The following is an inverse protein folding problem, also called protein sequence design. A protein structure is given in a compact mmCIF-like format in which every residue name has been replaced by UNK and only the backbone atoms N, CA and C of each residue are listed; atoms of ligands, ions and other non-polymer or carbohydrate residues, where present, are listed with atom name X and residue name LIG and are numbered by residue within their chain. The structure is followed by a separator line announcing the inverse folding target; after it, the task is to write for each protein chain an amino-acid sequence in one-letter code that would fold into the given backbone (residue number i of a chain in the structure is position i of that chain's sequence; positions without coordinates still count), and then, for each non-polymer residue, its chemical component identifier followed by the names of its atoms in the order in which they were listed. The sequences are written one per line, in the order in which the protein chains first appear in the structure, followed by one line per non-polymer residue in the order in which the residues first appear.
data_IF_985939812145
#
_entry.id   IF_985939812145
#
_cell.length_a   1.000
_cell.length_b   1.000
_cell.length_c   1.000
_cell.angle_alpha   90.00
_cell.angle_beta   90.00
_cell.angle_gamma   90.00
#
_symmetry.space_group_name_H-M   'P 1'
#
loop_
_entity.id
_entity.type
_entity.pdbx_description
1 polymer ?
#
# COMPACT_ATOMS: atom_id res chain seq x y z
N UNK A 1 -16.84 19.00 -4.98
CA UNK A 1 -17.60 18.10 -3.82
C UNK A 1 -16.66 17.27 -3.62
N UNK A 2 -15.22 17.39 -3.63
CA UNK A 2 -14.52 17.11 -2.55
C UNK A 2 -13.90 17.42 -1.48
N UNK A 3 -14.53 18.74 -1.05
CA UNK A 3 -14.40 19.72 -0.29
C UNK A 3 -15.33 19.92 1.27
N UNK A 4 -16.86 18.81 1.08
CA UNK A 4 -17.55 19.18 2.60
C UNK A 4 -17.09 17.97 3.45
N UNK A 5 -16.69 16.87 2.77
CA UNK A 5 -16.36 15.54 3.79
C UNK A 5 -15.27 15.86 4.90
N UNK A 6 -13.76 17.05 4.35
CA UNK A 6 -13.28 17.19 5.57
C UNK A 6 -13.51 18.18 6.65
N UNK A 7 -14.42 18.73 6.61
CA UNK A 7 -15.23 19.66 7.84
C UNK A 7 -15.80 19.34 9.07
N UNK A 8 -15.18 17.78 9.21
CA UNK A 8 -14.88 17.01 10.42
C UNK A 8 -14.15 17.57 10.96
N UNK A 9 -14.12 18.11 12.30
CA UNK A 9 -12.83 18.69 13.23
C UNK A 9 -11.66 17.10 13.43
N UNK A 10 -10.94 16.76 12.55
CA UNK A 10 -9.99 15.97 12.12
C UNK A 10 -8.83 16.41 13.97
N UNK A 11 -8.94 15.61 14.56
CA UNK A 11 -8.13 15.86 15.60
C UNK A 11 -6.26 15.28 15.01
N UNK A 12 -5.38 16.12 15.83
CA UNK A 12 -3.84 14.93 15.69
C UNK A 12 -3.90 13.71 15.64
N UNK A 13 -3.05 12.89 14.79
CA UNK A 13 -2.68 11.96 14.61
C UNK A 13 -2.64 11.40 16.19
N UNK A 14 -3.20 10.28 16.97
CA UNK A 14 -3.29 9.76 17.95
C UNK A 14 -2.05 9.52 18.81
N UNK A 15 -1.99 9.67 20.05
CA UNK A 15 -1.24 8.71 21.18
C UNK A 15 -1.99 7.54 21.33
N UNK A 16 -0.64 6.58 21.24
CA UNK A 16 -0.79 4.92 21.76
C UNK A 16 -2.17 4.66 22.95
N UNK A 17 -2.49 5.55 23.58
CA UNK A 17 -3.21 5.85 24.51
C UNK A 17 -5.08 5.39 23.97
N UNK A 18 -5.12 6.18 22.99
CA UNK A 18 -6.23 5.98 22.20
C UNK A 18 -6.66 4.90 21.17
N UNK A 19 -6.57 3.90 21.33
CA UNK A 19 -7.49 3.00 20.37
C UNK A 19 -8.71 2.74 20.64
N UNK A 20 -9.61 3.72 20.04
CA UNK A 20 -10.78 4.27 20.44
C UNK A 20 -11.55 4.97 18.86
N UNK A 21 -11.11 4.56 17.83
CA UNK A 21 -11.75 4.96 16.41
C UNK A 21 -11.16 3.43 15.97
N UNK A 22 -13.11 3.26 15.57
CA UNK A 22 -13.23 2.50 14.55
C UNK A 22 -12.49 1.87 13.28
N UNK A 23 -12.13 1.03 12.70
CA UNK A 23 -11.58 1.10 11.20
C UNK A 23 -11.73 -0.53 10.53
N UNK A 24 -11.33 -0.48 9.42
CA UNK A 24 -11.62 -1.67 8.54
C UNK A 24 -9.84 -1.65 8.06
N UNK A 25 -9.23 -3.11 8.17
CA UNK A 25 -8.32 -3.65 7.87
C UNK A 25 -8.38 -4.75 6.78
N UNK A 26 -8.62 -4.17 5.43
CA UNK A 26 -8.45 -4.45 4.03
C UNK A 26 -7.19 -5.40 3.85
N UNK A 27 -7.25 -6.47 3.67
CA UNK A 27 -5.89 -7.74 3.64
C UNK A 27 -5.93 -8.46 2.42
N UNK A 28 -4.70 -8.47 1.85
CA UNK A 28 -4.48 -9.51 0.94
C UNK A 28 -3.34 -11.30 1.29
N UNK A 29 -3.77 -12.21 0.73
CA UNK A 29 -2.67 -12.90 0.71
C UNK A 29 -1.50 -12.36 0.65
N UNK A 30 -0.67 -12.64 1.55
CA UNK A 30 0.90 -12.12 1.66
C UNK A 30 1.94 -12.96 0.48
N UNK A 31 1.64 -14.32 0.21
CA UNK A 31 2.85 -14.84 -0.91
C UNK A 31 1.47 -13.75 -2.31
N UNK A 32 0.50 -13.82 -2.79
CA UNK A 32 -0.11 -12.80 -3.44
C UNK A 32 0.39 -11.28 -3.83
N UNK A 33 0.70 -10.95 -2.74
CA UNK A 33 1.12 -9.19 -2.33
C UNK A 33 2.52 -9.40 -3.26
N UNK A 34 3.49 -10.40 -2.82
CA UNK A 34 5.05 -10.60 -3.49
C UNK A 34 4.66 -10.81 -5.18
N UNK A 35 3.79 -11.71 -5.69
CA UNK A 35 4.12 -11.56 -6.64
C UNK A 35 3.00 -10.38 -8.01
N UNK A 36 2.02 -10.02 -6.80
CA UNK A 36 1.27 -8.77 -7.91
C UNK A 36 2.36 -7.85 -7.61
N UNK A 37 2.86 -7.50 -6.19
CA UNK A 37 3.73 -6.60 -6.31
C UNK A 37 4.86 -6.51 -7.13
N UNK A 38 5.82 -7.72 -6.94
CA UNK A 38 6.99 -8.32 -8.30
C UNK A 38 6.42 -7.72 -9.82
N UNK A 39 5.37 -8.45 -10.26
CA UNK A 39 4.43 -7.74 -11.56
C UNK A 39 4.18 -6.03 -12.07
N UNK A 40 3.70 -5.61 -10.83
CA UNK A 40 3.04 -4.22 -10.72
C UNK A 40 4.53 -3.44 -10.99
N UNK A 41 5.47 -3.66 -10.26
CA UNK A 41 6.61 -3.24 -10.20
C UNK A 41 7.50 -3.05 -11.41
N UNK A 42 7.04 -4.29 -12.69
CA UNK A 42 7.98 -4.25 -13.96
C UNK A 42 6.97 -3.44 -15.40
N UNK A 43 5.56 -3.04 -14.73
CA UNK A 43 5.04 -2.38 -15.72
C UNK A 43 5.36 -0.70 -16.14
N UNK A 44 5.25 -0.77 -17.79
CA UNK A 44 5.73 0.50 -17.99
C UNK A 44 4.41 1.63 -18.04
N UNK A 45 4.88 3.17 -17.43
CA UNK A 45 3.75 4.02 -17.62
C UNK A 45 3.26 3.69 -15.83
N UNK A 46 3.89 3.23 -15.33
CA UNK A 46 3.13 3.44 -13.87
C UNK A 46 3.03 4.71 -13.27
N UNK A 47 2.30 5.66 -12.65
CA UNK A 47 2.08 7.05 -12.00
C UNK A 47 3.06 7.45 -10.82
N UNK A 48 3.81 6.31 -9.95
CA UNK A 48 4.45 6.06 -9.27
C UNK A 48 6.14 6.94 -9.09
N UNK A 49 6.48 8.13 -8.61
CA UNK A 49 7.16 8.67 -8.74
C UNK A 49 8.90 8.20 -7.90
N UNK A 50 8.30 7.19 -7.11
CA UNK A 50 9.51 6.99 -6.53
C UNK A 50 10.44 4.95 -7.14
N UNK A 51 9.40 5.12 -8.24
CA UNK A 51 10.26 3.33 -9.10
C UNK A 51 10.94 4.32 -10.11
N UNK A 52 10.85 5.70 -10.53
CA UNK A 52 11.98 6.34 -11.43
C UNK A 52 13.26 6.66 -10.87
N UNK A 53 12.98 6.74 -9.63
CA UNK A 53 14.07 6.91 -8.50
C UNK A 53 15.77 5.93 -8.62
N UNK A 54 16.47 6.49 -8.77
CA UNK A 54 17.81 5.40 -9.33
C UNK A 54 18.22 5.55 -7.47
N UNK A 55 19.00 4.40 -7.05
CA UNK A 55 19.68 3.67 -6.63
C UNK A 55 20.63 4.68 -5.85
N UNK A 56 21.46 5.46 -6.69
CA UNK A 56 22.40 6.70 -6.26
C UNK A 56 22.21 7.58 -5.02
N UNK A 57 20.81 7.70 -5.23
CA UNK A 57 20.14 8.56 -4.41
C UNK A 57 19.97 8.45 -2.57
N UNK A 58 20.29 7.08 -2.53
CA UNK A 58 20.35 6.59 -1.41
C UNK A 58 21.99 6.62 -0.78
N UNK A 59 23.03 6.99 -1.30
CA UNK A 59 23.63 7.59 -0.97
C UNK A 59 24.34 9.18 -0.76
N UNK A 60 22.79 9.76 -1.22
CA UNK A 60 22.88 11.04 -1.00
C UNK A 60 22.87 11.44 0.84
N UNK A 61 23.74 12.56 1.62
CA UNK A 61 23.72 12.71 2.79
C UNK A 61 22.13 13.42 3.14
N UNK A 62 21.31 13.62 2.50
CA UNK A 62 19.73 14.20 2.79
C UNK A 62 18.98 13.13 2.01
N UNK A 63 19.26 12.20 1.73
CA UNK A 63 17.92 11.22 1.47
C UNK A 63 17.50 10.33 2.41
N UNK A 64 18.13 10.61 3.86
CA UNK A 64 17.05 10.52 4.63
C UNK A 64 16.43 11.84 5.10
N UNK A 65 16.41 13.00 4.54
CA UNK A 65 15.79 14.29 4.13
C UNK A 65 15.10 14.74 3.21
N UNK A 66 14.50 13.67 2.47
CA UNK A 66 13.38 14.01 1.59
C UNK A 66 12.41 15.15 1.52
N UNK A 67 12.64 15.98 2.86
CA UNK A 67 11.88 16.99 3.35
C UNK A 67 11.77 18.20 2.44
N UNK A 68 12.55 18.35 1.60
CA UNK A 68 12.23 19.22 0.48
C UNK A 68 12.99 19.56 -0.95
N UNK A 69 13.61 18.75 -1.26
CA UNK A 69 14.33 18.76 -2.44
C UNK A 69 13.47 18.74 -4.26
N UNK A 70 12.25 17.85 -4.12
CA UNK A 70 11.60 18.43 -5.00
C UNK A 70 10.23 19.34 -5.05
N UNK A 71 10.60 20.42 -4.92
CA UNK A 71 9.85 21.22 -3.72
C UNK A 71 9.97 20.87 -2.57
N UNK A 72 9.71 21.90 -1.90
CA UNK A 72 9.66 21.62 -0.45
C UNK A 72 8.31 21.79 0.05
N UNK A 73 7.91 21.95 1.07
CA UNK A 73 6.14 22.33 1.37
C UNK A 73 5.61 23.21 0.77
N UNK A 74 6.14 23.51 -0.72
CA UNK A 74 5.44 24.98 -1.66
C UNK A 74 4.72 23.84 -2.98
N UNK A 75 5.18 22.28 -3.61
CA UNK A 75 3.97 21.95 -4.31
C UNK A 75 2.56 21.18 -3.89
N UNK A 76 2.84 21.17 -2.27
CA UNK A 76 1.87 20.56 -1.66
C UNK A 76 0.82 21.96 -1.30
N UNK A 77 1.31 23.09 -1.34
CA UNK A 77 0.73 24.29 -1.47
C UNK A 77 0.49 25.20 -2.46
N UNK A 78 -0.69 24.37 -3.07
CA UNK A 78 -1.67 24.88 -4.16
C UNK A 78 -2.59 26.23 -3.15
N UNK A 79 -1.99 26.14 -2.17
CA UNK A 79 -2.63 27.61 -1.29
C UNK A 79 -1.26 28.65 -0.91
N UNK A 80 -1.04 29.46 -1.97
CA UNK A 80 -0.06 30.29 -1.94
C UNK A 80 -0.49 31.44 -0.81
N UNK A 81 0.24 31.25 0.26
CA UNK A 81 0.33 33.01 1.02
C UNK A 81 -0.52 33.51 1.58
N UNK A 82 -1.97 32.89 1.22
CA UNK A 82 -3.34 34.24 1.90
C UNK A 82 -3.87 33.95 3.09
N UNK A 83 -2.97 33.32 3.70
CA UNK A 83 -3.63 32.84 5.43
C UNK A 83 -3.60 33.91 6.33
N UNK A 84 -3.24 35.13 5.98
CA UNK A 84 -3.38 36.02 6.78
C UNK A 84 -4.54 36.76 7.70
N UNK A 85 -5.99 36.09 6.76
CA UNK A 85 -7.35 36.93 6.86
C UNK A 85 -8.14 35.68 7.37
N UNK A 86 -7.33 35.17 7.62
CA UNK A 86 -8.84 33.59 7.77
C UNK A 86 -8.69 33.43 9.78
N UNK A 87 -9.36 34.06 10.73
CA UNK A 87 -9.67 33.84 11.64
C UNK A 87 -9.17 32.30 12.01
N UNK A 88 -8.15 32.08 12.49
CA UNK A 88 -8.39 31.22 14.07
C UNK A 88 -9.80 30.00 13.69
N UNK A 89 -9.63 28.96 13.28
CA UNK A 89 -10.24 27.59 13.41
C UNK A 89 -10.02 26.59 12.68
N UNK A 90 -8.86 26.07 12.18
CA UNK A 90 -8.67 24.80 11.26
C UNK A 90 -7.53 24.58 11.61
N UNK A 91 -7.52 23.39 11.79
CA UNK A 91 -6.06 22.42 12.03
C UNK A 91 -5.60 21.62 11.00
N UNK A 92 -4.83 22.40 10.02
CA UNK A 92 -3.71 22.22 8.94
C UNK A 92 -3.02 21.11 9.46
N UNK A 93 -3.13 19.93 9.23
CA UNK A 93 -2.13 18.93 9.79
C UNK A 93 -2.45 17.63 9.03
N UNK A 94 -3.11 18.14 7.92
CA UNK A 94 -3.36 16.34 7.10
C UNK A 94 -3.02 16.18 6.09
N UNK A 95 -1.80 17.10 5.81
CA UNK A 95 -1.14 17.40 4.46
C UNK A 95 0.56 16.40 5.30
N UNK A 96 0.54 15.81 6.08
CA UNK A 96 2.00 14.97 6.69
C UNK A 96 1.75 13.61 6.14
N UNK A 97 0.80 13.31 5.04
CA UNK A 97 0.75 11.07 5.23
C UNK A 97 1.78 11.41 3.42
N UNK A 98 2.06 12.23 2.62
CA UNK A 98 2.60 12.12 1.04
C UNK A 98 4.05 11.84 1.83
N UNK A 99 4.57 12.59 2.75
CA UNK A 99 6.16 12.73 3.26
C UNK A 99 6.52 11.33 4.00
N UNK A 100 5.43 10.89 4.62
CA UNK A 100 5.83 9.40 5.34
C UNK A 100 5.57 8.16 4.41
N UNK A 101 4.77 8.08 3.15
CA UNK A 101 4.70 7.54 2.39
C UNK A 101 5.46 7.48 1.47
N UNK A 102 6.50 8.49 1.04
CA UNK A 102 7.50 8.27 0.35
C UNK A 102 8.83 8.24 0.78
N UNK A 103 8.84 8.63 2.49
CA UNK A 103 9.72 7.90 3.43
C UNK A 103 10.02 6.19 3.85
N UNK A 104 8.93 5.78 3.52
CA UNK A 104 8.38 4.39 3.81
C UNK A 104 8.75 3.62 2.41
N UNK A 105 8.48 4.02 1.48
CA UNK A 105 9.32 3.28 0.29
C UNK A 105 10.01 3.46 -0.10
N UNK A 106 10.82 4.56 -0.36
CA UNK A 106 11.99 5.60 -0.60
C UNK A 106 13.20 4.47 0.19
N UNK A 107 12.90 4.55 1.52
CA UNK A 107 13.53 3.75 3.02
C UNK A 107 13.98 2.23 2.79
N UNK A 108 12.61 1.51 2.15
CA UNK A 108 12.61 0.45 2.06
C UNK A 108 13.22 -0.19 0.66
N UNK A 109 13.64 1.18 -0.56
CA UNK A 109 14.01 0.79 -1.84
C UNK A 109 15.82 1.10 -1.64
N UNK A 110 16.01 2.05 -0.29
CA UNK A 110 17.43 1.88 -0.26
C UNK A 110 18.07 0.87 1.02
N UNK A 111 17.41 0.00 1.83
CA UNK A 111 17.38 -0.87 2.59
C UNK A 111 17.79 -2.16 1.76
N UNK A 112 17.30 -2.07 0.50
CA UNK A 112 17.46 -3.73 -0.21
C UNK A 112 19.14 -3.37 -0.75
N UNK A 113 19.82 -2.06 -0.91
CA UNK A 113 21.32 -2.21 -0.80
C UNK A 113 22.13 -2.34 0.50
N UNK A 114 21.12 -2.67 1.58
CA UNK A 114 21.92 -3.18 2.39
C UNK A 114 21.66 -4.47 2.07
N UNK A 115 21.19 -5.36 1.73
CA UNK A 115 20.80 -6.82 1.83
C UNK A 115 21.55 -7.59 0.38
N UNK A 116 21.90 -6.39 -0.74
CA UNK A 116 23.20 -6.75 -1.89
C UNK A 116 24.16 -6.45 -1.05
N UNK A 117 24.99 -5.74 -0.37
CA UNK A 117 25.91 -5.68 0.33
C UNK A 117 26.27 -7.16 1.17
N UNK A 118 25.28 -8.21 1.80
CA UNK A 118 25.15 -9.00 2.26
C UNK A 118 25.31 -10.25 1.41
N UNK A 119 24.93 -10.46 -0.21
CA UNK A 119 25.01 -11.18 -0.87
C UNK A 119 23.14 -11.58 -1.07
N UNK A 120 22.33 -11.33 -0.44
CA UNK A 120 20.92 -11.95 -0.05
C UNK A 120 20.28 -11.70 -1.54
N UNK A 121 20.87 -10.43 -2.10
CA UNK A 121 19.91 -10.07 -3.29
C UNK A 121 21.47 -9.39 -4.56
N UNK A 122 21.02 -10.03 -5.96
CA UNK A 122 21.88 -8.74 -6.92
C UNK A 122 22.47 -7.58 -6.58
N UNK A 123 23.37 -7.13 -6.64
CA UNK A 123 23.84 -5.91 -6.63
C UNK A 123 23.17 -4.96 -7.55
N UNK A 124 22.54 -3.65 -7.35
CA UNK A 124 22.09 -2.78 -7.79
C UNK A 124 23.83 -1.55 -8.44
N UNK A 125 22.73 -1.31 -9.39
CA UNK A 125 23.45 0.01 -10.26
C UNK A 125 23.49 0.93 -9.60
N UNK A 126 24.22 1.92 -9.46
CA UNK A 126 23.81 3.32 -8.71
C UNK A 126 22.42 3.99 -9.68
N UNK A 127 22.99 4.02 -11.16
CA UNK A 127 22.23 4.50 -12.19
C UNK A 127 20.98 4.14 -12.53
N UNK A 128 20.80 2.62 -11.93
CA UNK A 128 19.64 2.09 -12.36
C UNK A 128 18.44 2.47 -11.58
N UNK A 129 17.11 2.75 -11.58
CA UNK A 129 16.02 2.53 -10.93
C UNK A 129 15.37 1.17 -10.54
N UNK A 130 14.59 1.09 -9.50
CA UNK A 130 13.77 -0.27 -9.10
C UNK A 130 12.85 -1.17 -9.97
N UNK A 131 12.46 -0.33 -11.28
CA UNK A 131 11.73 -0.98 -11.94
C UNK A 131 12.96 -1.90 -12.88
N UNK A 132 13.26 -0.96 -13.70
CA UNK A 132 15.44 -1.50 -14.13
C UNK A 132 16.01 -2.32 -13.57
N UNK A 133 16.13 -2.37 -12.44
CA UNK A 133 16.66 -3.53 -11.37
C UNK A 133 15.96 -4.88 -11.71
N UNK A 134 14.98 -4.71 -11.58
CA UNK A 134 13.99 -6.19 -11.34
C UNK A 134 13.58 -6.44 -12.83
N UNK A 135 14.11 -5.41 -14.05
CA UNK A 135 14.04 -6.32 -15.48
C UNK A 135 15.15 -6.96 -15.90
N UNK A 136 16.67 -6.64 -14.50
CA UNK A 136 17.44 -7.22 -15.03
C UNK A 136 17.33 -8.27 -14.73
N UNK A 137 17.34 -8.26 -13.25
CA UNK A 137 17.50 -9.73 -12.41
C UNK A 137 16.56 -10.92 -13.31
N UNK A 138 16.70 -12.20 -12.58
CA UNK A 138 16.23 -13.22 -12.43
C UNK A 138 14.98 -13.16 -12.10
N UNK A 139 13.46 -13.82 -12.40
CA UNK A 139 11.89 -13.69 -11.59
C UNK A 139 12.48 -14.13 -10.12
N UNK A 140 13.20 -15.43 -9.74
CA UNK A 140 13.98 -15.88 -8.51
C UNK A 140 13.64 -14.35 -7.56
N UNK A 141 15.02 -13.67 -8.36
CA UNK A 141 15.73 -12.72 -7.57
C UNK A 141 14.49 -11.52 -7.07
N UNK A 142 13.77 -11.44 -8.29
CA UNK A 142 13.03 -10.62 -8.40
C UNK A 142 11.74 -11.07 -6.88
N UNK A 143 11.45 -12.43 -7.10
CA UNK A 143 10.65 -12.28 -6.21
C UNK A 143 11.07 -12.32 -4.52
N UNK A 144 12.59 -12.56 -4.74
CA UNK A 144 13.46 -12.34 -3.09
C UNK A 144 13.17 -10.90 -2.85
N UNK A 145 13.84 -10.05 -3.65
CA UNK A 145 13.80 -8.45 -3.56
C UNK A 145 12.19 -7.78 -2.96
N UNK A 146 11.30 -8.49 -3.95
CA UNK A 146 9.39 -7.98 -3.30
C UNK A 146 9.39 -8.57 -2.07
N UNK A 147 9.79 -9.89 -1.58
CA UNK A 147 9.48 -10.61 0.02
C UNK A 147 10.65 -8.95 0.72
N UNK A 148 11.87 -9.20 0.44
CA UNK A 148 12.45 -8.01 1.35
C UNK A 148 11.89 -6.63 1.31
N UNK A 149 11.74 -6.35 0.46
CA UNK A 149 10.82 -4.94 0.37
C UNK A 149 9.40 -4.86 1.04
N UNK A 150 8.45 -5.74 0.91
CA UNK A 150 7.57 -5.81 1.77
C UNK A 150 7.23 -5.95 3.07
N UNK A 151 8.86 -6.55 3.72
CA UNK A 151 8.97 -6.88 4.90
C UNK A 151 8.79 -5.29 6.08
N UNK A 152 9.00 -4.65 5.63
CA UNK A 152 8.79 -2.87 5.96
C UNK A 152 7.66 -2.75 6.09
N UNK A 153 6.81 -3.55 5.52
CA UNK A 153 5.10 -3.40 4.87
C UNK A 153 4.74 -4.07 5.80
N UNK A 154 4.94 -5.25 5.81
CA UNK A 154 3.88 -6.15 6.74
C UNK A 154 4.38 -6.11 7.80
N UNK A 155 5.10 -5.33 8.85
CA UNK A 155 5.21 -5.13 10.73
C UNK A 155 3.94 -3.87 10.48
N UNK A 156 3.95 -3.38 9.66
CA UNK A 156 2.56 -2.15 9.69
C UNK A 156 1.06 -3.20 9.56
N UNK A 157 1.04 -4.15 8.34
CA UNK A 157 -0.28 -4.74 8.38
C UNK A 157 -0.29 -5.44 9.36
N UNK A 158 0.86 -6.34 10.18
CA UNK A 158 0.52 -7.32 11.20
C UNK A 158 -0.04 -6.59 12.30
N UNK A 159 0.95 -5.26 12.74
CA UNK A 159 0.34 -4.65 13.46
C UNK A 159 -1.49 -4.21 13.42
N UNK A 160 -1.84 -3.78 12.84
CA UNK A 160 -3.17 -3.46 12.06
C UNK A 160 -3.92 -4.71 11.92
N UNK A 161 -3.71 -5.39 11.84
CA UNK A 161 -4.38 -6.95 12.11
C UNK A 161 -4.38 -7.78 13.42
N UNK A 162 -3.52 -7.03 14.42
CA UNK A 162 -3.67 -7.71 15.50
C UNK A 162 -4.79 -6.48 16.25
N UNK A 163 -4.52 -5.24 15.72
CA UNK A 163 -5.09 -4.21 16.70
C UNK A 163 -6.60 -3.96 16.42
N UNK A 164 -7.20 -4.67 15.19
CA UNK A 164 -8.60 -4.86 14.66
C UNK A 164 -9.09 -6.16 15.25
N UNK A 165 -8.08 -7.37 15.53
CA UNK A 165 -8.52 -8.60 16.27
C UNK A 165 -8.89 -8.06 17.51
N UNK A 166 -7.70 -7.21 18.11
CA UNK A 166 -8.05 -7.22 19.82
C UNK A 166 -9.04 -5.77 20.10
N UNK A 167 -9.22 -5.36 19.19
CA UNK A 167 -10.82 -4.05 19.25
C UNK A 167 -11.59 -4.49 19.98
N UNK A 168 -12.00 -4.39 21.26
CA UNK A 168 -13.30 -4.69 22.21
C UNK A 168 -14.75 -4.30 22.03
N UNK A 169 -14.34 -3.05 21.19
CA UNK A 169 -15.88 -2.57 20.88
C UNK A 169 -16.37 -3.19 19.53
N UNK A 170 -15.91 -4.17 19.19
CA UNK A 170 -15.80 -4.89 17.94
C UNK A 170 -16.01 -4.10 16.83
N UNK A 171 -15.55 -2.69 16.82
CA UNK A 171 -15.90 -1.41 15.74
C UNK A 171 -14.28 -1.53 15.14
N UNK A 172 -13.92 -2.67 15.45
CA UNK A 172 -12.58 -2.79 13.75
C UNK A 172 -12.94 -4.53 13.05
N UNK A 173 -12.38 -4.45 11.61
CA UNK A 173 -12.34 -5.41 11.46
C UNK A 173 -11.44 -5.69 10.29
N UNK A 174 -11.12 -6.59 10.22
CA UNK A 174 -10.07 -7.59 9.14
C UNK A 174 -11.12 -8.31 8.34
N UNK A 175 -10.91 -7.86 6.58
CA UNK A 175 -11.61 -8.47 5.82
C UNK A 175 -10.56 -8.94 4.59
N UNK A 176 -10.84 -10.13 4.21
CA UNK A 176 -10.15 -10.12 2.97
C UNK A 176 -10.41 -9.51 1.69
N UNK A 177 -9.56 -9.35 0.72
CA UNK A 177 -9.46 -8.45 -0.22
C UNK A 177 -10.50 -9.64 -1.23
N UNK A 178 -10.48 -10.26 -1.69
CA UNK A 178 -11.54 -11.02 -2.11
C UNK A 178 -12.87 -11.18 -1.95
N UNK A 179 -13.14 -11.50 -0.45
CA UNK A 179 -14.29 -11.14 0.04
C UNK A 179 -14.86 -9.89 -0.01
N UNK A 180 -13.89 -8.44 0.45
CA UNK A 180 -14.39 -6.97 0.26
C UNK A 180 -14.51 -6.82 -1.58
N UNK A 181 -14.15 -7.57 -2.34
CA UNK A 181 -14.54 -6.95 -4.22
C UNK A 181 -16.06 -7.85 -4.39
N UNK A 182 -15.96 -9.01 -3.64
CA UNK A 182 -17.15 -9.54 -4.42
C UNK A 182 -18.66 -9.37 -3.07
N UNK A 183 -18.43 -8.47 -2.14
CA UNK A 183 -19.28 -8.11 -1.69
C UNK A 183 -19.53 -6.44 -1.15
N UNK A 184 -18.38 -5.05 -1.57
CA UNK A 184 -17.89 -4.41 -1.54
C UNK A 184 -19.49 -3.28 -1.22
N UNK A 185 -20.28 -2.90 -1.86
CA UNK A 185 -21.15 -2.36 -1.15
C UNK A 185 -22.08 -2.91 0.12
N UNK A 186 -21.97 -3.60 0.25
CA UNK A 186 -22.62 -4.74 1.66
C UNK A 186 -21.71 -4.53 3.05
N UNK A 187 -20.27 -4.43 2.26
CA UNK A 187 -19.23 -4.17 3.29
C UNK A 187 -19.08 -2.88 3.90
N UNK A 188 -19.37 -1.83 2.60
CA UNK A 188 -19.32 -0.46 3.28
C UNK A 188 -20.44 -0.12 4.27
N UNK A 189 -21.72 -0.53 3.20
CA UNK A 189 -23.01 -0.61 4.16
C UNK A 189 -22.51 -0.90 6.33
N UNK A 190 -22.51 -1.87 6.23
CA UNK A 190 -21.99 -2.76 7.77
C UNK A 190 -20.99 -1.73 8.38
N UNK A 191 -19.90 -1.25 7.52
CA UNK A 191 -18.97 -0.37 8.14
C UNK A 191 -19.52 0.58 8.73
N UNK A 192 -20.07 1.29 7.68
CA UNK A 192 -20.58 2.53 7.47
C UNK A 192 -21.72 2.98 8.84
N UNK A 193 -22.78 1.87 8.88
CA UNK A 193 -23.52 1.39 10.04
C UNK A 193 -22.62 1.36 11.11
N UNK A 194 -21.78 0.30 11.04
CA UNK A 194 -20.95 0.33 12.39
C UNK A 194 -20.23 1.31 13.22
N UNK A 195 -19.27 1.79 12.13
CA UNK A 195 -18.18 3.37 12.46
C UNK A 195 -19.14 4.46 13.04
N UNK A 196 -20.01 4.70 12.14
CA UNK A 196 -21.16 5.77 12.37
C UNK A 196 -22.20 5.98 12.71
N UNK A 197 -22.17 4.41 13.75
CA UNK A 197 -23.57 4.54 14.42
C UNK A 197 -24.89 5.01 12.91
N UNK A 198 -24.87 4.64 12.42
CA UNK A 198 -26.05 5.35 11.55
C UNK A 198 -27.13 3.84 11.63
N UNK A 199 -28.30 4.66 12.33
CA UNK A 199 -29.47 3.58 11.07
C UNK A 199 -29.80 3.52 9.92
N UNK A 200 -30.62 2.40 9.55
CA UNK A 200 -31.22 2.09 8.46
C UNK A 200 -32.12 3.75 8.05
N UNK A 201 -31.52 3.90 6.24
CA UNK A 201 -32.35 5.03 6.10
C UNK A 201 -31.32 5.84 5.18
N UNK A 202 -31.70 7.16 4.59
CA UNK A 202 -31.19 8.01 3.61
C UNK A 202 -29.81 8.49 4.21
N UNK A 203 -29.69 8.39 4.96
CA UNK A 203 -28.08 8.86 5.33
C UNK A 203 -27.15 8.10 5.16
N UNK A 204 -27.73 6.73 5.99
CA UNK A 204 -26.78 5.63 5.81
C UNK A 204 -26.44 4.63 3.88
N UNK A 205 -28.27 5.13 3.37
CA UNK A 205 -27.86 4.98 1.36
C UNK A 205 -26.91 6.24 0.64
N UNK A 206 -27.11 7.55 1.17
CA UNK A 206 -26.23 8.39 0.70
C UNK A 206 -24.70 8.21 1.23
N UNK A 207 -24.15 7.62 2.05
CA UNK A 207 -22.96 7.46 2.84
C UNK A 207 -22.46 6.10 1.91
N UNK A 208 -23.08 5.26 1.97
CA UNK A 208 -22.80 3.92 1.54
C UNK A 208 -22.62 4.28 -0.43
N UNK A 209 -23.66 4.92 -1.04
CA UNK A 209 -23.70 4.96 -2.30
C UNK A 209 -21.98 5.73 -3.04
N UNK A 210 -21.83 6.41 -1.51
CA UNK A 210 -20.43 7.73 -2.16
C UNK A 210 -19.24 6.53 -2.07
N UNK A 211 -19.57 5.86 -0.37
CA UNK A 211 -18.30 4.75 -0.74
C UNK A 211 -18.30 3.94 -1.51
N UNK A 212 -19.26 3.10 -2.00
CA UNK A 212 -19.05 2.34 -3.30
C UNK A 212 -18.38 2.67 -4.45
N UNK A 213 -18.40 4.07 -4.91
CA UNK A 213 -17.66 4.31 -6.02
C UNK A 213 -16.07 3.92 -6.07
N UNK A 214 -15.76 3.68 -5.09
CA UNK A 214 -14.57 2.98 -4.54
C UNK A 214 -14.78 1.66 -4.63
N UNK A 215 -15.42 0.55 -4.77
CA UNK A 215 -15.63 -0.85 -5.06
C UNK A 215 -14.41 -1.01 -6.27
N UNK A 216 -14.27 -1.81 -6.67
CA UNK A 216 -13.68 -2.33 -7.66
C UNK A 216 -14.51 -2.80 -8.77
N UNK A 217 -15.15 -1.86 -10.31
CA UNK A 217 -15.69 -2.43 -11.24
C UNK A 217 -16.45 -1.08 -11.03
N UNK A 218 -16.37 -0.18 -10.22
CA UNK A 218 -16.99 1.29 -10.76
C UNK A 218 -15.53 2.50 -10.73
N UNK A 219 -15.93 3.45 -11.36
CA UNK A 219 -15.34 4.15 -12.06
C UNK A 219 -13.82 4.50 -11.06
N UNK A 220 -14.19 5.00 -9.88
CA UNK A 220 -12.75 5.41 -8.70
C UNK A 220 -12.30 4.26 -8.53
N UNK A 221 -12.88 3.11 -8.41
CA UNK A 221 -12.36 1.84 -7.48
C UNK A 221 -11.90 1.07 -8.97
N UNK A 222 -12.24 1.04 -9.99
CA UNK A 222 -11.65 0.63 -10.88
C UNK A 222 -10.33 1.16 -11.66
N UNK A 223 -10.12 2.40 -12.08
CA UNK A 223 -9.13 3.23 -12.37
C UNK A 223 -7.40 2.61 -10.93
N UNK A 224 -8.36 2.80 -9.55
CA UNK A 224 -6.97 2.79 -8.47
C UNK A 224 -6.75 1.38 -8.99
N UNK A 225 -7.77 0.12 -8.51
CA UNK A 225 -7.54 -1.13 -8.93
C UNK A 225 -6.64 -1.67 -10.29
N UNK A 226 -6.99 -1.32 -11.36
CA UNK A 226 -5.92 -1.15 -12.77
C UNK A 226 -4.65 -0.96 -12.56
N UNK A 227 -4.33 0.68 -11.81
CA UNK A 227 -3.20 1.33 -12.24
C UNK A 227 -2.25 -0.08 -11.03
N UNK A 228 -3.16 -0.66 -9.70
CA UNK A 228 -1.79 -1.35 -8.64
C UNK A 228 -1.91 -2.88 -9.12
N UNK A 229 -3.06 -3.05 -10.40
CA UNK A 229 -2.93 -4.59 -9.98
C UNK A 229 -1.64 -5.09 -10.78
N UNK A 230 -1.08 -6.58 -10.85
CA UNK A 230 -0.05 -7.15 -11.56
C UNK A 230 -0.39 -7.41 -13.02
N UNK A 231 -1.36 -7.01 -13.58
CA UNK A 231 -2.16 -7.11 -14.40
C UNK A 231 -2.59 -5.65 -15.38
N UNK A 232 -2.17 -5.00 -15.12
CA UNK A 232 -2.15 -3.31 -15.84
C UNK A 232 -1.68 -3.35 -17.29
N UNK A 233 -2.59 -2.83 -17.96
CA UNK A 233 -2.44 -2.50 -19.20
C UNK A 233 -1.32 -2.60 -20.19
N UNK A 234 0.15 -2.06 -19.45
CA UNK A 234 1.11 -1.86 -19.83
C UNK A 234 1.72 -3.46 -20.29
N UNK A 235 2.43 -3.63 -20.97
CA UNK A 235 3.35 -4.57 -21.21
C UNK A 235 4.55 -4.57 -20.06
N UNK A 236 4.92 -5.67 -19.75
CA UNK A 236 6.35 -5.60 -19.01
C UNK A 236 7.45 -5.46 -19.89
N UNK A 237 8.42 -4.91 -18.67
CA UNK A 237 9.87 -4.90 -19.03
C UNK A 237 10.68 -5.92 -19.92
N UNK A 238 10.28 -6.61 -18.90
CA UNK A 238 10.67 -8.13 -19.37
C UNK A 238 9.64 -9.15 -19.85
N UNK A 239 9.81 -9.63 -20.87
CA UNK A 239 8.92 -10.70 -20.86
C UNK A 239 8.92 -11.72 -19.87
N UNK A 240 7.81 -11.82 -18.93
CA UNK A 240 7.83 -13.06 -17.74
C UNK A 240 6.27 -13.88 -18.15
N UNK A 241 6.32 -13.96 -19.96
CA UNK A 241 5.10 -14.74 -20.43
C UNK A 241 5.33 -16.00 -20.24
N UNK A 242 6.52 -16.87 -20.27
CA UNK A 242 7.03 -18.27 -19.20
C UNK A 242 6.59 -18.52 -17.88
N UNK A 243 6.22 -17.73 -16.97
CA UNK A 243 6.12 -17.76 -15.39
C UNK A 243 4.02 -17.05 -15.53
N UNK A 244 3.22 -18.45 -15.34
CA UNK A 244 2.30 -17.93 -14.87
C UNK A 244 2.06 -17.73 -13.51
N UNK A 245 1.14 -16.53 -13.02
CA UNK A 245 0.90 -15.98 -11.33
C UNK A 245 0.93 -17.66 -10.35
N UNK A 246 0.58 -18.69 -10.79
CA UNK A 246 0.49 -19.90 -10.27
C UNK A 246 1.61 -20.40 -10.02
N UNK A 247 1.96 -20.54 -10.96
CA UNK A 247 4.06 -20.70 -10.87
C UNK A 247 4.96 -19.68 -10.16
N UNK A 248 4.58 -18.52 -10.15
CA UNK A 248 5.17 -17.09 -9.66
C UNK A 248 4.71 -17.64 -7.57
N UNK A 249 3.79 -17.77 -6.92
CA UNK A 249 3.17 -18.31 -6.27
C UNK A 249 4.09 -18.98 -5.78
N UNK A 250 3.94 -20.42 -6.29
CA UNK A 250 5.24 -21.43 -6.19
C UNK A 250 5.90 -21.30 -5.81
N UNK A 251 6.69 -20.71 -6.81
CA UNK A 251 8.51 -20.34 -6.43
C UNK A 251 8.47 -19.16 -5.12
N UNK A 252 7.86 -18.66 -4.86
CA UNK A 252 7.52 -17.65 -3.47
C UNK A 252 7.30 -18.06 -2.23
N UNK A 253 6.68 -19.11 -2.66
CA UNK A 253 7.01 -20.06 -1.10
C UNK A 253 7.93 -20.95 -0.86
N UNK A 254 8.57 -21.49 -1.80
CA UNK A 254 9.53 -21.83 -1.83
C UNK A 254 10.88 -21.16 -1.16
N UNK A 255 11.07 -19.94 -1.88
CA UNK A 255 12.17 -19.26 -1.75
C UNK A 255 12.04 -18.85 -0.12
N UNK A 256 10.78 -18.28 0.16
CA UNK A 256 10.09 -17.80 1.72
C UNK A 256 10.67 -19.32 2.69
N UNK A 257 10.74 -20.07 2.13
CA UNK A 257 10.87 -21.68 3.26
C UNK A 257 12.32 -21.58 2.99
N UNK A 258 13.09 -21.48 1.94
CA UNK A 258 14.44 -21.39 2.10
C UNK A 258 15.66 -20.55 2.35
N UNK A 259 14.67 -19.27 1.63
CA UNK A 259 16.16 -18.48 2.25
C UNK A 259 15.14 -17.33 3.23
N UNK A 260 14.33 -17.19 3.62
CA UNK A 260 13.47 -16.23 4.29
C UNK A 260 12.52 -17.09 5.85
N UNK A 261 13.01 -18.38 6.48
CA UNK A 261 12.43 -19.27 7.36
C UNK A 261 10.94 -19.23 7.24
N UNK A 262 10.65 -19.12 6.17
CA UNK A 262 8.77 -19.04 5.82
C UNK A 262 8.36 -18.11 6.82
N UNK A 263 8.61 -17.19 6.73
CA UNK A 263 7.69 -15.36 7.42
C UNK A 263 6.56 -15.47 6.92
N UNK A 264 6.37 -14.83 5.12
CA UNK A 264 5.52 -14.88 4.54
C UNK A 264 4.26 -15.74 4.75
N UNK A 265 5.22 -17.32 4.80
CA UNK A 265 3.70 -18.32 5.04
C UNK A 265 3.59 -18.12 6.51
N UNK A 266 4.33 -17.88 7.36
CA UNK A 266 3.59 -17.69 8.47
C UNK A 266 2.79 -16.54 8.82
N UNK A 267 2.77 -15.43 8.09
CA UNK A 267 1.96 -14.14 7.93
C UNK A 267 0.49 -14.65 7.11
N UNK A 268 0.68 -15.65 6.40
CA UNK A 268 -0.35 -15.88 5.51
C UNK A 268 -1.20 -16.66 6.41
N UNK A 269 -0.82 -17.77 7.03
CA UNK A 269 -1.15 -18.60 8.13
C UNK A 269 -1.88 -17.52 9.51
N UNK A 270 -1.27 -16.81 9.64
CA UNK A 270 -1.75 -15.37 10.90
C UNK A 270 -3.05 -14.52 10.19
N UNK A 271 -2.76 -13.76 9.08
CA UNK A 271 -3.71 -13.31 8.20
C UNK A 271 -5.15 -13.82 7.85
N UNK A 272 -4.90 -15.49 7.40
CA UNK A 272 -5.73 -16.72 7.03
C UNK A 272 -6.60 -16.03 5.41
N UNK A 273 -6.29 -14.90 4.59
CA UNK A 273 -6.90 -14.93 3.35
C UNK A 273 -6.78 -15.85 2.31
N UNK A 274 -7.80 -16.11 1.65
CA UNK A 274 -7.66 -16.96 1.01
C UNK A 274 -6.75 -16.61 -0.68
N UNK A 275 -6.13 -17.28 -1.29
CA UNK A 275 -5.71 -16.90 -2.84
C UNK A 275 -6.77 -16.46 -3.87
N UNK A 276 -6.39 -15.72 -4.04
CA UNK A 276 -7.65 -15.41 -5.66
C UNK A 276 -7.40 -16.33 -6.58
N UNK A 277 -8.38 -16.55 -7.28
CA UNK A 277 -8.94 -17.34 -8.24
C UNK A 277 -7.54 -17.31 -9.48
N UNK A 278 -7.21 -15.97 -9.72
CA UNK A 278 -6.50 -15.45 -10.56
C UNK A 278 -4.94 -15.88 -10.33
N UNK A 279 -4.74 -16.65 -9.34
CA UNK A 279 -3.13 -16.76 -8.44
C UNK A 279 -3.44 -18.44 -8.40
N UNK A 280 -4.18 -18.57 -8.34
CA UNK A 280 -4.41 -20.01 -8.29
C UNK A 280 -3.24 -21.55 -9.37
#
# INVERSE_FOLDING_TARGET
FWADWFNLPMRMAPTREQAGDCFVHEERNPIEMVVSAYRYHLLDGTPEPWRYMTFDKCDEPNFGGWDWAFGGPQNCTGLSHDERNLGSHAPIRWLQPCASWWNNYGGAVCSLRGYAKQGRIPMMSGTENFREYLARIDVEDGLVVQMLWLEVVWHSMERLHELAANSTDNCSMNICYDTFVAKCANTWREIVKKMFGLEEGPLLDAAVSAAELECPGNLVGGIAAEAHSGDATAPPLKDISDWTKGEMMQMARKLDTEGNSGRVQKLEAKIGCGISPDYE
#
